data_IF_778143156666
#
_entry.id   IF_778143156666
#
_cell.length_a   1.000
_cell.length_b   1.000
_cell.length_c   1.000
_cell.angle_alpha   90.00
_cell.angle_beta   90.00
_cell.angle_gamma   90.00
#
_symmetry.space_group_name_H-M   'P 1'
#
loop_
_entity.id
_entity.type
_entity.pdbx_description
1 polymer ?
#
# COMPACT_ATOMS: atom_id res chain seq x y z
N UNK A 1 6.00 2.37 12.02
CA UNK A 1 6.56 2.86 10.91
C UNK A 1 5.06 3.17 10.20
N UNK A 2 4.74 3.90 9.50
CA UNK A 2 3.64 4.18 8.27
C UNK A 2 4.54 3.88 7.06
N UNK A 3 4.44 3.34 5.94
CA UNK A 3 4.97 2.98 4.72
C UNK A 3 4.34 3.77 3.43
N UNK A 4 4.36 4.86 2.79
CA UNK A 4 3.26 5.44 1.48
C UNK A 4 4.23 5.44 0.65
N UNK A 5 3.52 4.63 -0.33
CA UNK A 5 4.29 4.71 -1.86
C UNK A 5 4.62 6.55 -2.47
N UNK A 6 5.20 6.30 -3.35
CA UNK A 6 5.49 8.17 -3.90
C UNK A 6 4.36 8.82 -4.19
N UNK A 7 3.19 8.03 -5.20
CA UNK A 7 2.41 8.61 -5.81
C UNK A 7 0.98 8.44 -4.47
N UNK A 8 1.10 8.78 -3.74
CA UNK A 8 0.48 9.29 -2.20
C UNK A 8 0.39 10.34 -1.75
N UNK A 9 -0.38 10.88 -1.97
CA UNK A 9 -0.76 12.19 -1.23
C UNK A 9 -1.53 11.92 -0.04
N UNK A 10 -1.30 12.68 1.14
CA UNK A 10 -1.99 12.83 2.51
C UNK A 10 -2.51 14.24 2.81
N UNK A 11 -4.15 14.44 3.27
CA UNK A 11 -4.47 15.42 3.11
C UNK A 11 -5.31 15.72 4.58
N UNK A 12 -4.87 14.62 5.55
CA UNK A 12 -5.74 15.29 6.96
C UNK A 12 -3.77 14.46 7.75
N UNK A 13 -3.90 14.87 9.55
CA UNK A 13 -3.52 13.95 9.91
C UNK A 13 -3.78 12.51 9.93
N UNK A 14 -2.78 11.61 10.17
CA UNK A 14 -2.89 9.87 10.14
C UNK A 14 -1.96 9.84 11.82
N UNK A 15 -1.54 10.84 12.29
CA UNK A 15 -0.35 9.83 13.51
C UNK A 15 -1.13 9.08 14.28
N UNK A 16 -2.86 9.15 14.80
CA UNK A 16 -3.47 8.19 15.46
C UNK A 16 -2.97 6.75 15.37
N UNK A 17 -2.48 6.33 13.52
CA UNK A 17 -2.08 4.97 13.08
C UNK A 17 -1.38 4.26 13.96
N UNK A 18 -0.22 5.51 14.69
CA UNK A 18 1.04 4.99 15.49
C UNK A 18 0.66 4.35 16.62
N UNK A 19 -0.56 4.56 17.08
CA UNK A 19 -1.51 4.00 18.66
C UNK A 19 -1.98 2.66 17.99
N UNK A 20 -2.05 2.25 16.79
CA UNK A 20 -2.10 0.73 16.45
C UNK A 20 -1.19 -0.45 17.26
N UNK A 21 -2.08 -1.41 17.70
CA UNK A 21 -0.87 -2.73 18.52
C UNK A 21 0.34 -3.11 17.75
N UNK A 22 1.15 -2.90 18.59
CA UNK A 22 2.55 -4.07 17.68
C UNK A 22 1.84 -5.54 17.37
N UNK A 23 2.98 -5.43 16.54
CA UNK A 23 2.82 -7.16 15.73
C UNK A 23 2.06 -7.52 15.13
N UNK A 24 1.23 -6.92 14.20
CA UNK A 24 0.41 -7.00 12.94
C UNK A 24 1.07 -6.09 11.83
N UNK A 25 0.64 -6.41 10.95
CA UNK A 25 0.66 -5.72 9.70
C UNK A 25 -1.03 -4.67 9.41
N UNK A 26 -1.07 -3.54 9.13
CA UNK A 26 -2.28 -2.35 9.36
C UNK A 26 -2.04 -2.13 7.57
N UNK A 27 -3.30 -2.26 6.92
CA UNK A 27 -3.57 -1.87 5.32
C UNK A 27 -4.97 -1.64 5.32
N UNK A 28 -4.98 -1.49 3.60
CA UNK A 28 -5.93 -1.08 3.04
C UNK A 28 -6.68 -2.44 2.16
N UNK A 29 -7.76 -3.00 2.34
CA UNK A 29 -8.02 -3.83 1.40
C UNK A 29 -7.88 -3.53 0.19
N UNK A 30 -6.93 -4.38 -0.85
CA UNK A 30 -7.53 -3.85 -2.10
C UNK A 30 -8.98 -4.18 -3.00
N UNK A 31 -8.97 -4.07 -4.37
CA UNK A 31 -10.03 -4.11 -5.29
C UNK A 31 -10.32 -5.32 -5.67
N UNK A 32 -10.93 -6.69 -5.60
CA UNK A 32 -10.86 -7.45 -7.14
C UNK A 32 -11.44 -6.68 -8.29
N UNK A 33 -12.34 -5.34 -8.68
CA UNK A 33 -12.98 -5.25 -9.24
C UNK A 33 -11.92 -4.71 -10.50
N UNK A 34 -10.46 -4.41 -10.52
CA UNK A 34 -9.90 -4.05 -11.74
C UNK A 34 -9.42 -4.96 -12.35
N UNK A 35 -9.10 -4.34 -13.60
CA UNK A 35 -9.08 -5.30 -14.75
C UNK A 35 -7.64 -5.82 -14.20
N UNK A 36 -6.83 -5.31 -14.20
CA UNK A 36 -5.09 -5.91 -13.57
C UNK A 36 -5.85 -7.31 -12.60
N UNK A 37 -6.60 -7.43 -12.06
CA UNK A 37 -7.29 -8.74 -11.39
C UNK A 37 -7.76 -9.74 -12.19
N UNK A 38 -7.58 -9.33 -13.63
CA UNK A 38 -8.35 -10.04 -14.71
C UNK A 38 -7.85 -11.87 -15.00
N UNK A 39 -6.92 -11.76 -14.64
CA UNK A 39 -6.54 -13.11 -14.26
C UNK A 39 -6.62 -14.24 -13.44
N UNK A 40 -7.52 -13.88 -12.06
CA UNK A 40 -8.14 -14.16 -11.22
C UNK A 40 -9.40 -14.70 -11.22
N UNK A 41 -9.51 -16.02 -10.27
CA UNK A 41 -10.89 -16.61 -10.11
C UNK A 41 -11.77 -15.49 -9.57
N UNK A 42 -11.46 -14.63 -8.54
CA UNK A 42 -12.26 -13.83 -8.03
C UNK A 42 -12.54 -12.50 -8.92
N UNK A 43 -12.07 -12.18 -9.87
CA UNK A 43 -12.53 -11.07 -10.92
C UNK A 43 -13.29 -11.48 -11.78
N UNK A 44 -12.72 -13.27 -12.37
CA UNK A 44 -13.95 -14.02 -13.49
C UNK A 44 -15.36 -14.38 -12.70
N UNK A 45 -15.55 -14.43 -11.12
CA UNK A 45 -16.53 -14.83 -10.62
C UNK A 45 -17.31 -13.18 -10.69
N UNK A 46 -16.84 -12.00 -10.49
CA UNK A 46 -17.30 -11.25 -10.26
C UNK A 46 -17.10 -10.41 -8.54
N UNK A 47 -16.53 -11.72 -7.78
CA UNK A 47 -17.00 -11.76 -6.48
C UNK A 47 -15.37 -10.36 -6.15
N UNK A 48 -15.75 -9.84 -5.00
CA UNK A 48 -15.24 -8.41 -4.16
C UNK A 48 -15.08 -8.79 -2.70
N UNK A 49 -14.17 -8.48 -2.20
CA UNK A 49 -13.84 -8.45 -0.50
C UNK A 49 -14.29 -6.90 -0.01
N UNK A 50 -14.73 -5.94 -1.41
CA UNK A 50 -14.92 -4.66 -0.37
C UNK A 50 -16.36 -5.07 -0.78
N UNK A 51 -16.99 -5.82 -1.31
CA UNK A 51 -18.38 -5.83 -1.66
C UNK A 51 -18.84 -7.22 -1.68
N UNK A 52 -18.93 -8.53 -0.46
CA UNK A 52 -18.51 -9.73 -0.36
C UNK A 52 -20.19 -9.65 -0.55
N UNK A 53 -21.34 -9.44 -0.19
CA UNK A 53 -22.76 -9.94 -0.48
C UNK A 53 -23.61 -9.51 -2.34
N UNK A 54 -22.40 -8.35 -2.94
CA UNK A 54 -22.84 -7.95 -4.32
C UNK A 54 -22.97 -9.89 -5.08
N UNK A 55 -21.65 -10.08 -5.03
CA UNK A 55 -21.76 -11.70 -5.65
C UNK A 55 -20.81 -12.80 -4.61
N UNK A 56 -21.44 -13.39 -3.85
CA UNK A 56 -20.87 -14.46 -2.81
C UNK A 56 -19.99 -15.04 -3.43
N UNK A 57 -19.08 -15.42 -2.55
CA UNK A 57 -17.97 -16.71 -2.97
C UNK A 57 -18.63 -18.02 -2.77
N UNK A 58 -18.59 -18.76 -4.71
CA UNK A 58 -19.35 -19.75 -4.46
C UNK A 58 -18.85 -20.57 -3.46
N UNK A 59 -18.73 -21.08 -2.39
CA UNK A 59 -18.11 -22.33 -1.22
C UNK A 59 -18.32 -23.32 -1.63
N UNK A 60 -20.11 -23.50 -2.08
CA UNK A 60 -20.01 -25.05 -2.56
C UNK A 60 -19.12 -25.69 -4.10
N UNK A 61 -18.63 -25.31 -4.72
CA UNK A 61 -18.06 -25.29 -5.73
C UNK A 61 -16.28 -24.80 -5.60
N UNK A 62 -15.76 -24.25 -4.91
CA UNK A 62 -14.62 -23.71 -4.82
C UNK A 62 -14.16 -23.75 -3.04
N UNK A 63 -12.99 -23.91 -3.01
CA UNK A 63 -12.59 -23.97 -1.30
C UNK A 63 -12.87 -22.57 -0.90
N UNK A 64 -12.81 -22.83 0.45
CA UNK A 64 -13.07 -21.51 1.14
C UNK A 64 -12.30 -19.71 0.41
N UNK A 65 -13.00 -19.13 0.34
CA UNK A 65 -12.50 -17.81 0.18
C UNK A 65 -11.55 -17.18 0.71
N UNK A 66 -10.30 -16.56 -0.48
CA UNK A 66 -9.14 -16.15 -0.25
C UNK A 66 -8.92 -15.35 0.99
N UNK A 67 -8.06 -15.69 1.65
CA UNK A 67 -7.69 -14.55 2.82
C UNK A 67 -7.75 -13.33 2.10
N UNK A 68 -8.09 -12.53 3.08
CA UNK A 68 -8.12 -10.63 3.08
C UNK A 68 -7.15 -10.55 2.82
N UNK A 69 -6.72 -9.84 1.40
CA UNK A 69 -5.59 -9.12 0.90
C UNK A 69 -5.51 -8.03 0.79
N UNK A 70 -4.47 -7.30 0.97
CA UNK A 70 -4.42 -5.81 1.35
C UNK A 70 -3.51 -4.93 -0.23
N UNK A 71 -3.88 -3.56 -0.33
CA UNK A 71 -3.00 -3.21 -1.28
C UNK A 71 -1.83 -2.87 -0.54
N UNK A 72 -0.66 -2.51 -1.36
CA UNK A 72 0.82 -2.60 -0.54
C UNK A 72 1.45 -0.98 -1.00
N UNK A 73 0.88 0.02 -1.05
CA UNK A 73 1.01 1.30 -1.15
C UNK A 73 1.33 1.68 -0.03
N UNK A 74 0.35 1.57 1.04
CA UNK A 74 0.41 2.05 2.24
C UNK A 74 0.00 1.05 3.20
N UNK A 75 0.85 0.57 4.83
CA UNK A 75 0.76 0.05 5.33
C UNK A 75 1.23 0.76 6.63
N UNK A 76 0.74 0.22 7.62
CA UNK A 76 1.51 0.49 9.18
C UNK A 76 2.27 -0.74 9.59
N UNK A 77 3.61 -0.83 9.57
CA UNK A 77 4.06 -1.69 10.41
C UNK A 77 5.35 -1.66 11.77
N UNK A 78 5.72 -2.52 12.34
CA UNK A 78 6.74 -2.25 13.30
C UNK A 78 8.06 -3.38 12.65
N UNK A 79 9.27 -2.00 12.70
CA UNK A 79 10.40 -2.43 12.14
C UNK A 79 10.77 -3.44 12.35
N UNK A 80 11.58 -4.71 12.15
CA UNK A 80 12.12 -5.18 12.85
C UNK A 80 13.41 -6.00 11.88
N UNK A 81 14.59 -5.98 12.53
CA UNK A 81 15.40 -6.69 11.61
C UNK A 81 15.22 -7.86 11.56
N UNK A 82 14.62 -8.89 12.44
CA UNK A 82 13.86 -9.84 12.05
C UNK A 82 13.85 -10.29 11.04
N UNK A 83 12.44 -9.86 11.16
CA UNK A 83 11.41 -9.78 10.13
C UNK A 83 12.38 -9.43 8.06
N UNK A 84 13.03 -8.25 8.47
CA UNK A 84 13.56 -8.02 7.04
C UNK A 84 14.27 -9.20 6.52
N UNK A 85 14.86 -9.39 7.41
CA UNK A 85 16.01 -10.90 7.41
C UNK A 85 15.11 -12.21 6.69
N UNK A 86 14.09 -12.11 7.36
CA UNK A 86 13.48 -13.42 7.16
C UNK A 86 12.83 -13.08 5.60
N UNK A 87 12.06 -11.95 5.49
CA UNK A 87 11.62 -11.28 4.06
C UNK A 87 12.58 -11.31 2.97
N UNK A 88 13.83 -10.97 3.18
CA UNK A 88 14.81 -11.25 2.36
C UNK A 88 15.25 -12.75 2.21
N UNK A 89 15.31 -13.91 3.45
CA UNK A 89 15.63 -15.30 3.39
C UNK A 89 14.27 -16.02 2.29
N UNK A 90 13.05 -15.36 2.26
CA UNK A 90 11.64 -15.35 1.46
C UNK A 90 11.68 -15.28 0.02
N UNK A 91 12.40 -14.40 0.10
CA UNK A 91 12.06 -13.47 -1.53
C UNK A 91 13.25 -14.48 -1.83
N UNK A 92 14.48 -14.76 -1.57
CA UNK A 92 15.32 -15.20 -2.90
C UNK A 92 14.71 -16.84 -3.29
N UNK A 93 13.85 -17.19 -3.21
CA UNK A 93 13.25 -18.46 -3.37
C UNK A 93 11.54 -18.10 -3.89
N UNK A 94 11.03 -17.14 -3.52
CA UNK A 94 9.33 -16.75 -3.95
C UNK A 94 9.80 -16.93 -5.56
N UNK A 95 8.93 -17.17 -6.43
CA UNK A 95 8.53 -17.12 -8.02
C UNK A 95 8.35 -15.69 -7.69
N UNK A 96 8.37 -15.08 -9.05
CA UNK A 96 7.82 -13.88 -9.63
C UNK A 96 6.07 -14.11 -9.26
N UNK A 97 5.24 -12.86 -9.29
CA UNK A 97 3.58 -13.21 -9.35
C UNK A 97 3.48 -11.94 -9.99
N UNK A 98 2.45 -11.62 -10.49
CA UNK A 98 1.64 -10.44 -11.38
C UNK A 98 1.94 -8.91 -10.87
N UNK A 99 1.58 -8.88 -9.44
CA UNK A 99 1.63 -7.85 -8.54
C UNK A 99 2.98 -7.96 -7.50
N UNK A 100 4.11 -7.92 -8.28
CA UNK A 100 5.31 -8.30 -7.17
C UNK A 100 5.39 -8.53 -5.78
N UNK A 101 5.46 -7.03 -4.95
CA UNK A 101 5.83 -7.31 -3.74
C UNK A 101 4.51 -6.99 -2.91
N UNK A 102 3.48 -6.53 -3.70
CA UNK A 102 1.95 -6.91 -3.06
C UNK A 102 1.42 -8.24 -2.96
N UNK A 103 1.45 -8.50 -3.58
CA UNK A 103 2.00 -10.24 -3.67
C UNK A 103 2.37 -11.01 -2.19
N UNK A 104 3.65 -10.30 -2.58
CA UNK A 104 5.29 -11.51 -1.49
C UNK A 104 4.74 -10.85 -0.59
N UNK A 105 4.18 -9.60 -0.01
CA UNK A 105 3.94 -9.07 1.24
C UNK A 105 2.11 -9.57 1.98
N UNK A 106 1.27 -9.74 0.93
CA UNK A 106 0.44 -10.74 1.70
C UNK A 106 0.32 -11.66 1.41
N UNK A 107 1.42 -12.51 1.10
CA UNK A 107 1.71 -14.23 1.15
C UNK A 107 2.42 -14.47 2.51
N UNK A 108 3.60 -13.25 2.76
CA UNK A 108 4.09 -13.24 3.95
C UNK A 108 3.81 -12.97 5.53
N UNK A 109 2.76 -11.57 5.07
CA UNK A 109 1.74 -11.36 6.44
C UNK A 109 0.49 -11.64 6.77
N UNK A 110 0.46 -12.77 5.62
CA UNK A 110 -1.17 -13.50 6.12
C UNK A 110 -2.00 -13.41 7.25
N UNK A 111 -1.03 -14.02 8.19
CA UNK A 111 -1.29 -14.58 9.27
C UNK A 111 -1.52 -13.45 11.02
N UNK A 112 -0.94 -12.47 10.76
CA UNK A 112 -0.69 -11.28 11.16
C UNK A 112 -1.32 -9.99 10.24
N UNK A 113 -1.90 -9.82 9.56
CA UNK A 113 -2.88 -9.00 8.69
C UNK A 113 -3.90 -8.27 9.10
N UNK A 114 -4.69 -6.90 9.77
CA UNK A 114 -5.44 -6.17 10.23
C UNK A 114 -5.79 -5.31 9.10
N UNK A 115 -7.48 -5.15 8.50
CA UNK A 115 -7.71 -4.55 7.59
C UNK A 115 -7.66 -2.82 8.28
N UNK A 116 -7.77 -2.14 7.75
CA UNK A 116 -7.96 -0.75 8.14
C UNK A 116 -8.86 -0.26 7.46
N UNK A 117 -9.37 1.05 7.77
CA UNK A 117 -10.74 2.00 6.63
C UNK A 117 -10.02 2.14 5.53
N UNK A 118 -11.37 2.33 4.51
CA UNK A 118 -10.57 2.76 3.13
C UNK A 118 -9.66 4.04 3.09
N UNK A 119 -10.37 5.33 3.44
CA UNK A 119 -10.38 6.33 4.00
C UNK A 119 -8.39 6.79 4.21
N UNK A 120 -7.93 5.65 4.83
CA UNK A 120 -6.35 5.48 4.88
C UNK A 120 -5.51 5.30 3.41
N UNK A 121 -6.05 4.90 2.38
CA UNK A 121 -5.63 4.43 1.38
C UNK A 121 -6.44 4.21 0.04
N UNK A 122 -7.09 4.91 -0.10
CA UNK A 122 -8.09 5.44 -1.20
C UNK A 122 -7.16 4.69 -2.74
N UNK A 123 -6.96 3.87 -2.93
CA UNK A 123 -6.65 3.59 -4.60
C UNK A 123 -8.29 4.32 -5.55
N UNK A 124 -8.21 5.25 -6.58
CA UNK A 124 -8.62 6.21 -7.06
C UNK A 124 -9.73 5.32 -7.74
N UNK A 125 -9.24 3.80 -8.29
CA UNK A 125 -10.35 3.16 -8.52
C UNK A 125 -11.58 2.91 -8.14
N UNK A 126 -11.66 3.23 -6.73
CA UNK A 126 -12.89 3.05 -5.58
C UNK A 126 -13.93 3.86 -5.95
N UNK A 127 -12.96 4.77 -6.48
CA UNK A 127 -14.20 6.42 -6.94
C UNK A 127 -15.33 5.76 -7.94
N UNK A 128 -15.13 4.91 -8.66
CA UNK A 128 -16.23 4.42 -10.01
C UNK A 128 -16.18 2.92 -9.54
N UNK A 129 -15.53 2.01 -8.99
CA UNK A 129 -16.10 0.69 -8.91
C UNK A 129 -16.86 0.55 -7.44
N UNK A 130 -16.64 1.12 -6.44
CA UNK A 130 -17.56 1.30 -4.94
C UNK A 130 -17.23 2.01 -5.18
N UNK A 131 -18.34 3.30 -5.70
CA UNK A 131 -18.91 4.59 -5.30
C UNK A 131 -19.56 5.04 -3.86
N UNK A 132 -20.77 3.54 -3.55
CA UNK A 132 -21.25 3.92 -2.60
C UNK A 132 -20.46 3.56 -1.18
N UNK A 133 -19.07 2.62 -1.09
CA UNK A 133 -18.17 2.73 -0.39
C UNK A 133 -17.07 4.22 0.01
N UNK A 134 -16.99 5.19 -1.01
CA UNK A 134 -16.25 6.34 -0.98
C UNK A 134 -17.27 8.07 -0.66
N UNK A 135 -17.12 8.25 0.82
CA UNK A 135 -17.17 9.32 0.81
C UNK A 135 -15.55 10.22 1.21
N UNK A 136 -15.57 11.31 -0.06
CA UNK A 136 -14.33 11.46 -0.15
C UNK A 136 -13.94 12.79 -0.06
N UNK A 137 -14.89 13.37 0.80
CA UNK A 137 -14.72 14.30 2.22
C UNK A 137 -14.20 13.84 3.45
N UNK A 138 -14.35 12.49 3.13
CA UNK A 138 -13.65 11.97 4.56
C UNK A 138 -12.44 10.92 4.44
N UNK A 139 -12.03 11.18 3.46
CA UNK A 139 -10.97 10.37 2.36
C UNK A 139 -9.29 11.15 3.02
N UNK A 140 -8.69 10.92 3.73
CA UNK A 140 -7.41 11.17 4.55
C UNK A 140 -6.20 11.22 3.85
N UNK A 141 -5.94 10.07 3.24
CA UNK A 141 -5.01 9.72 2.21
C UNK A 141 -5.26 8.81 0.37
N UNK A 142 -4.77 9.10 0.26
CA UNK A 142 -4.89 9.22 -1.82
C UNK A 142 -4.00 8.48 -1.99
N UNK A 143 -4.40 7.53 -3.22
CA UNK A 143 -2.97 6.62 -3.76
C UNK A 143 -3.66 6.59 -5.33
N UNK A 144 -2.78 7.29 -6.04
CA UNK A 144 -2.39 7.88 -7.59
C UNK A 144 -2.02 6.31 -8.55
N UNK A 145 -2.98 5.50 -8.15
CA UNK A 145 -2.12 4.24 -8.67
C UNK A 145 -3.06 3.57 -10.17
N UNK A 146 -3.78 4.31 -10.16
CA UNK A 146 -5.23 3.90 -11.47
C UNK A 146 -4.24 4.03 -12.60
N UNK A 147 -4.78 3.67 -14.00
CA UNK A 147 -3.74 3.99 -15.12
C UNK A 147 -4.34 5.27 -15.49
N UNK A 148 -3.13 6.04 -15.94
CA UNK A 148 -3.53 7.66 -16.25
C UNK A 148 -3.94 8.51 -15.00
N UNK A 149 -3.90 8.20 -13.98
CA UNK A 149 -4.23 8.79 -12.75
C UNK A 149 -2.84 9.67 -11.67
N UNK A 150 -1.55 9.24 -12.68
CA UNK A 150 -0.64 9.78 -11.75
C UNK A 150 -0.25 11.16 -12.22
N UNK A 151 -0.37 12.32 -10.99
CA UNK A 151 -0.90 13.70 -11.35
C UNK A 151 0.35 14.20 -12.35
N UNK A 152 1.81 14.02 -12.33
CA UNK A 152 3.01 14.27 -13.00
C UNK A 152 2.90 14.11 -14.44
N UNK A 153 1.82 13.14 -14.84
CA UNK A 153 1.51 12.42 -16.02
C UNK A 153 0.14 12.53 -16.92
N UNK A 154 -0.93 13.30 -15.88
CA UNK A 154 -1.83 13.58 -15.97
C UNK A 154 -2.20 14.15 -17.43
N UNK A 155 -3.00 13.33 -18.02
CA UNK A 155 -3.72 13.86 -19.31
C UNK A 155 -5.42 14.34 -19.07
N UNK A 156 -5.52 13.45 -18.62
CA UNK A 156 -7.75 14.00 -18.49
C UNK A 156 -8.06 12.97 -19.86
N UNK A 157 -7.32 12.08 -21.08
CA UNK A 157 -7.95 11.31 -21.47
C UNK A 157 -7.86 9.74 -21.22
N UNK A 158 -7.41 9.32 -20.32
CA UNK A 158 -7.51 8.40 -20.31
C UNK A 158 -8.91 7.73 -19.28
N UNK A 159 -9.03 6.83 -19.67
CA UNK A 159 -10.83 5.69 -18.58
C UNK A 159 -11.49 6.19 -17.17
N UNK A 160 -12.04 7.38 -16.83
CA UNK A 160 -12.17 7.54 -15.56
C UNK A 160 -11.79 9.44 -15.45
N UNK A 161 -10.24 9.30 -16.08
CA UNK A 161 -9.89 11.15 -15.83
C UNK A 161 -10.45 11.94 -16.41
N UNK A 162 -11.79 11.98 -17.48
CA UNK A 162 -12.60 12.94 -17.35
C UNK A 162 -13.38 13.58 -16.12
N UNK A 163 -13.26 12.69 -14.77
CA UNK A 163 -14.50 13.17 -13.96
C UNK A 163 -13.98 14.50 -13.24
N UNK A 164 -14.92 14.96 -12.33
CA UNK A 164 -14.57 15.98 -11.65
C UNK A 164 -13.99 15.58 -10.61
N UNK A 165 -14.02 14.88 -9.54
CA UNK A 165 -13.30 14.32 -8.44
C UNK A 165 -11.61 14.19 -8.79
N UNK A 166 -11.67 13.55 -10.14
CA UNK A 166 -10.09 13.01 -10.05
C UNK A 166 -9.12 14.44 -10.44
N UNK A 167 -10.10 15.11 -11.32
CA UNK A 167 -9.71 16.60 -11.69
C UNK A 167 -9.09 16.93 -10.17
N UNK A 168 -9.99 17.36 -9.36
CA UNK A 168 -10.08 17.97 -7.93
C UNK A 168 -8.84 17.71 -7.36
N UNK A 169 -8.74 16.24 -7.17
CA UNK A 169 -7.82 15.21 -6.69
C UNK A 169 -6.25 15.82 -7.42
N UNK A 170 -6.14 15.38 -8.95
CA UNK A 170 -4.94 15.91 -9.45
C UNK A 170 -4.59 17.31 -9.04
N UNK A 171 -5.30 18.20 -9.30
CA UNK A 171 -5.20 20.09 -8.73
C UNK A 171 -4.81 19.89 -7.34
N UNK A 172 -4.66 19.46 -6.29
CA UNK A 172 -4.59 19.67 -5.31
C UNK A 172 -3.04 18.84 -4.86
N UNK A 173 -3.13 17.78 -6.04
CA UNK A 173 -1.34 17.60 -5.74
C UNK A 173 -0.68 18.35 -6.58
N UNK A 174 -0.72 19.08 -7.22
CA UNK A 174 -0.19 20.19 -8.27
C UNK A 174 0.14 21.63 -7.26
N UNK A 175 -0.99 21.67 -6.31
CA UNK A 175 -1.09 22.75 -5.44
C UNK A 175 -0.08 22.46 -4.37
N UNK A 176 0.67 21.76 -3.83
CA UNK A 176 0.97 21.35 -3.25
C UNK A 176 2.39 21.35 -3.65
N UNK A 177 2.70 20.38 -5.04
CA UNK A 177 3.92 20.80 -5.80
C UNK A 177 4.60 22.34 -6.06
N UNK A 178 3.48 22.85 -6.26
CA UNK A 178 3.52 24.28 -6.92
C UNK A 178 4.00 25.08 -5.74
N UNK A 179 3.63 25.05 -4.53
CA UNK A 179 4.37 25.80 -3.39
C UNK A 179 5.47 25.61 -3.21
N UNK A 180 6.37 27.02 -3.37
CA UNK A 180 7.58 27.29 -3.26
C UNK A 180 7.87 27.45 -1.60
N UNK A 181 7.18 27.18 -0.75
CA UNK A 181 7.04 27.91 0.65
C UNK A 181 7.80 26.44 0.82
N UNK A 182 7.40 25.30 0.08
CA UNK A 182 7.81 23.88 0.51
C UNK A 182 9.38 23.50 0.42
N UNK A 183 9.68 24.04 -0.66
CA UNK A 183 11.00 23.98 -1.47
C UNK A 183 12.01 23.47 -0.14
N UNK A 184 12.78 22.23 -0.56
CA UNK A 184 14.20 22.49 0.50
C UNK A 184 15.05 23.43 0.19
N UNK A 185 15.16 24.42 1.45
CA UNK A 185 16.21 24.94 1.24
C UNK A 185 17.63 24.92 1.73
N UNK A 186 17.85 23.72 1.84
CA UNK A 186 19.17 23.23 1.80
C UNK A 186 19.45 23.07 3.68
N UNK A 187 20.72 22.89 4.08
CA UNK A 187 21.25 22.84 5.24
C UNK A 187 21.33 24.36 5.63
N UNK A 188 21.11 25.29 6.40
CA UNK A 188 21.57 26.68 6.70
C UNK A 188 23.74 26.42 6.61
N UNK A 189 24.17 27.02 5.59
CA UNK A 189 25.73 26.97 5.98
C UNK A 189 26.08 27.53 7.23
N UNK A 190 26.41 26.14 7.98
CA UNK A 190 26.83 26.21 9.17
C UNK A 190 28.19 26.90 9.21
N UNK A 191 28.49 27.96 9.69
CA UNK A 191 29.81 27.93 9.64
C UNK A 191 30.72 27.71 10.38
N UNK A 192 32.14 26.69 9.97
CA UNK A 192 32.90 25.35 10.49
C UNK A 192 33.00 26.28 12.07
N UNK A 193 31.85 25.77 12.93
CA UNK A 193 32.68 25.75 14.66
C UNK A 193 33.22 24.01 14.47
N UNK A 194 34.70 23.79 14.59
CA UNK A 194 35.33 23.09 15.53
C UNK A 194 34.44 21.73 15.43
N UNK A 195 35.19 20.41 14.78
CA UNK A 195 34.46 18.97 14.64
C UNK A 195 35.18 18.94 16.30
N UNK A 196 34.44 17.70 16.82
CA UNK A 196 34.63 16.80 17.69
C UNK A 196 34.34 15.37 17.64
N UNK A 197 35.71 14.62 16.71
CA UNK A 197 35.52 13.46 16.53
C UNK A 197 35.00 12.30 17.52
N UNK A 198 34.31 11.42 17.52
CA UNK A 198 33.83 10.68 18.71
C UNK A 198 33.77 9.53 17.68
N UNK A 199 34.16 7.94 17.60
CA UNK A 199 34.39 7.21 16.98
C UNK A 199 33.76 5.96 17.64
N UNK A 200 32.44 5.21 17.22
CA UNK A 200 32.07 3.89 18.12
C UNK A 200 32.34 2.97 17.04
N UNK A 201 32.88 1.44 17.38
CA UNK A 201 32.77 1.01 16.59
C UNK A 201 31.87 -0.26 16.88
N UNK A 202 31.50 -1.62 15.92
CA UNK A 202 30.57 -2.40 15.68
C UNK A 202 31.39 -4.27 15.79
N UNK A 203 30.96 -4.96 16.46
CA UNK A 203 30.81 -6.00 16.60
C UNK A 203 29.93 -7.13 16.47
N UNK A 204 29.64 -8.57 16.38
CA UNK A 204 28.71 -8.91 15.26
C UNK A 204 28.02 -10.39 15.77
N UNK A 205 26.64 -10.80 14.91
CA UNK A 205 26.62 -12.11 14.90
C UNK A 205 26.01 -13.41 15.75
N UNK A 206 25.11 -13.66 15.51
CA UNK A 206 25.21 -15.29 14.26
C UNK A 206 24.04 -15.95 14.77
N UNK A 207 22.71 -16.21 13.31
CA UNK A 207 22.62 -17.77 13.37
C UNK A 207 21.25 -18.44 13.75
N UNK A 208 20.07 -18.28 13.32
CA UNK A 208 19.33 -19.19 12.22
C UNK A 208 18.94 -20.56 13.04
N UNK A 209 17.81 -21.24 12.68
CA UNK A 209 16.73 -22.15 12.91
C UNK A 209 16.06 -22.00 11.94
N UNK A 210 15.31 -23.53 11.25
CA UNK A 210 14.92 -23.52 9.74
C UNK A 210 13.74 -24.63 10.59
N UNK A 211 12.60 -24.38 9.46
CA UNK A 211 11.33 -25.66 8.94
C UNK A 211 10.52 -24.67 8.12
N UNK A 212 10.79 -24.59 6.87
CA UNK A 212 9.41 -25.42 5.57
C UNK A 212 8.15 -25.00 5.42
N UNK A 213 7.97 -25.08 4.26
CA UNK A 213 6.96 -23.88 3.73
C UNK A 213 5.31 -24.91 3.82
N UNK A 214 4.41 -23.95 3.03
CA UNK A 214 3.36 -24.04 2.50
C UNK A 214 2.89 -23.70 0.93
N UNK A 215 2.04 -23.80 0.38
CA UNK A 215 2.34 -23.82 -1.15
C UNK A 215 2.13 -22.74 -1.89
N UNK A 216 2.54 -22.61 -3.42
CA UNK A 216 2.19 -21.65 -4.57
C UNK A 216 1.41 -22.18 -4.77
N UNK A 217 0.63 -21.52 -5.90
CA UNK A 217 -0.86 -21.63 -6.47
C UNK A 217 -0.13 -21.37 -8.54
N UNK A 218 0.02 -22.18 -9.05
CA UNK A 218 0.63 -22.49 -10.43
C UNK A 218 -0.89 -20.89 -11.08
#
# INVERSE_FOLDING_TARGET
>A
MIYLDSDIQVYENIDHLFELPDGAIYAVMDCFCEKTWSHTPQYRIGYCQQSPDRVPWPRDELCPPPPPYFNAGMFVSQPSAATAKALLAVLKVTRPTPFAEQDFLNMYFKDIYKPIPLLYNLVMAMLWRHPDKVELSKVKVVHYCAAGSKPWRYTGKEEHMDRRDVKTLVEKWWDVYNDRSLDYKGPALVSPTSQTRGTLSRIPGKRLVRCIRAPSAA
#
